data_IF_500187893271
#
_entry.id   IF_500187893271
#
_cell.length_a   1.000
_cell.length_b   1.000
_cell.length_c   1.000
_cell.angle_alpha   90.00
_cell.angle_beta   90.00
_cell.angle_gamma   90.00
#
_symmetry.space_group_name_H-M   'P 1'
#
loop_
_entity.id
_entity.type
_entity.pdbx_description
1 polymer ?
#
# COMPACT_ATOMS: atom_id res chain seq x y z
N UNK A 1 -11.06 4.49 -7.38
CA UNK A 1 -10.22 4.00 -8.30
C UNK A 1 -10.35 2.39 -8.65
N UNK A 2 -9.45 2.23 -9.70
CA UNK A 2 -9.86 1.10 -10.43
C UNK A 2 -9.28 0.34 -9.44
N UNK A 3 -10.13 -1.30 -9.33
CA UNK A 3 -9.45 -1.95 -8.36
C UNK A 3 -8.73 -2.87 -8.87
N UNK A 4 -7.52 -2.31 -9.70
CA UNK A 4 -6.44 -3.44 -10.57
C UNK A 4 -5.05 -3.54 -9.77
N UNK A 5 -5.39 -3.46 -8.67
CA UNK A 5 -3.89 -3.29 -7.75
C UNK A 5 -3.23 -2.16 -7.76
N UNK A 6 -2.49 -2.07 -7.21
CA UNK A 6 -1.19 -0.92 -7.04
C UNK A 6 -0.44 -1.21 -7.71
N UNK A 7 0.21 -0.47 -8.58
CA UNK A 7 1.43 -0.38 -9.28
C UNK A 7 3.08 -0.61 -8.82
N UNK A 8 3.22 -0.89 -7.65
CA UNK A 8 4.16 -1.29 -6.79
C UNK A 8 5.66 -0.92 -7.19
N UNK A 9 6.24 -1.44 -8.73
CA UNK A 9 7.30 -0.63 -9.58
C UNK A 9 7.58 0.36 -9.77
N UNK A 10 6.23 1.45 -9.89
CA UNK A 10 6.02 2.72 -10.34
C UNK A 10 5.94 3.70 -9.24
N UNK A 11 5.37 2.97 -7.99
CA UNK A 11 5.89 4.01 -6.59
C UNK A 11 7.31 4.04 -6.00
N UNK A 12 7.68 2.63 -6.11
CA UNK A 12 9.19 2.58 -5.59
C UNK A 12 10.50 3.00 -6.42
N UNK A 13 9.94 3.12 -7.85
CA UNK A 13 10.74 4.16 -8.47
C UNK A 13 10.54 5.52 -8.21
N UNK A 14 9.09 6.26 -8.16
CA UNK A 14 9.21 7.83 -7.24
C UNK A 14 9.39 8.00 -6.80
N UNK A 15 9.37 6.64 -5.24
CA UNK A 15 9.92 7.19 -3.84
C UNK A 15 11.50 7.60 -4.16
N UNK A 16 12.16 6.60 -4.94
CA UNK A 16 13.95 6.49 -4.80
C UNK A 16 14.07 7.70 -5.73
N UNK A 17 13.26 8.22 -6.42
CA UNK A 17 13.57 9.74 -6.89
C UNK A 17 13.74 11.23 -6.16
N UNK A 18 13.02 10.87 -5.09
CA UNK A 18 13.19 11.71 -4.19
C UNK A 18 13.30 12.20 -2.61
N UNK A 19 13.46 12.63 -1.74
CA UNK A 19 14.14 12.86 -0.58
C UNK A 19 13.36 13.05 0.29
N UNK A 20 11.74 12.81 0.19
CA UNK A 20 10.41 12.95 1.10
C UNK A 20 10.20 10.97 0.87
N UNK A 21 9.36 10.96 1.76
CA UNK A 21 8.63 9.32 1.61
C UNK A 21 7.55 9.83 0.70
N UNK A 22 7.21 8.63 0.27
CA UNK A 22 5.95 8.45 -0.66
C UNK A 22 4.91 7.85 -0.11
N UNK A 23 3.55 8.24 -0.29
CA UNK A 23 2.31 7.53 -0.06
C UNK A 23 1.93 7.04 -0.98
N UNK A 24 1.64 5.54 -1.08
CA UNK A 24 1.03 5.04 -2.20
C UNK A 24 -0.77 5.66 -2.49
N UNK A 25 -0.80 5.89 -3.70
CA UNK A 25 -2.83 6.05 -3.64
C UNK A 25 -2.75 5.63 -4.89
N UNK A 26 -4.25 4.88 -4.66
CA UNK A 26 -4.89 4.36 -5.77
C UNK A 26 -4.70 3.00 -5.90
N UNK A 27 -5.93 1.79 -6.63
CA UNK A 27 -5.01 0.35 -6.72
C UNK A 27 -5.47 -0.37 -5.40
N UNK A 28 -5.24 -0.08 -4.50
CA UNK A 28 -5.42 -1.00 -3.17
C UNK A 28 -6.91 -1.85 -3.28
N UNK A 29 -6.99 -3.13 -3.10
CA UNK A 29 -7.74 -4.05 -3.49
C UNK A 29 -7.64 -5.13 -2.63
N UNK A 30 -6.79 -5.55 -2.29
CA UNK A 30 -6.71 -6.67 -1.60
C UNK A 30 -5.42 -6.71 -0.40
N UNK A 31 -5.30 -7.67 0.52
CA UNK A 31 -4.49 -7.89 1.48
C UNK A 31 -2.76 -8.24 1.28
N UNK A 32 -2.84 -8.59 -0.28
CA UNK A 32 -1.52 -8.74 -1.18
C UNK A 32 -1.00 -7.75 -1.59
N UNK A 33 -1.72 -6.85 -1.42
CA UNK A 33 -1.19 -5.06 -1.86
C UNK A 33 -0.80 -5.16 -0.65
N UNK A 34 -1.16 -5.08 -0.01
CA UNK A 34 -0.51 -4.68 1.97
C UNK A 34 0.80 -4.97 1.74
N UNK A 35 0.64 -6.78 1.72
CA UNK A 35 2.03 -7.08 1.96
C UNK A 35 3.32 -6.62 0.95
N UNK A 36 2.88 -6.53 -0.31
CA UNK A 36 4.01 -6.26 -1.43
C UNK A 36 4.38 -4.75 -1.23
N UNK A 37 3.69 -3.53 -0.37
CA UNK A 37 4.08 -2.28 0.09
C UNK A 37 4.62 -2.63 1.19
N UNK A 38 4.23 -3.63 2.05
CA UNK A 38 5.22 -3.55 3.68
C UNK A 38 6.96 -4.14 3.05
N UNK A 39 6.92 -4.95 2.32
CA UNK A 39 8.02 -5.10 1.15
C UNK A 39 8.80 -4.20 0.23
N UNK A 40 8.61 -3.66 0.23
CA UNK A 40 8.86 -2.32 0.02
C UNK A 40 9.16 -0.97 0.66
N UNK A 41 9.27 -0.98 2.11
CA UNK A 41 9.14 -0.01 3.06
C UNK A 41 10.56 0.53 2.86
N UNK A 42 11.28 0.01 2.89
CA UNK A 42 12.88 0.67 3.03
C UNK A 42 13.13 1.50 1.72
N UNK A 43 12.75 0.83 0.25
CA UNK A 43 12.41 2.15 -0.84
C UNK A 43 12.06 3.41 -0.59
N UNK A 44 11.37 3.79 0.35
CA UNK A 44 10.93 5.19 0.87
C UNK A 44 9.70 5.29 0.82
N UNK A 45 8.59 3.83 0.51
CA UNK A 45 6.87 4.21 0.43
C UNK A 45 6.39 4.07 1.95
N UNK A 46 6.05 4.85 2.72
CA UNK A 46 5.74 4.92 3.84
C UNK A 46 4.32 4.26 4.50
N UNK A 47 3.41 4.22 3.20
CA UNK A 47 2.23 4.23 3.13
C UNK A 47 1.20 4.22 1.74
N UNK A 48 0.01 3.91 2.49
CA UNK A 48 -0.92 3.58 1.27
C UNK A 48 -2.50 4.45 1.25
N UNK A 49 -2.93 5.06 0.60
CA UNK A 49 -4.12 5.76 0.75
C UNK A 49 -5.43 4.61 0.63
N UNK A 50 -6.28 4.00 1.75
CA UNK A 50 -7.61 3.10 1.38
C UNK A 50 -8.53 3.90 1.65
N UNK A 51 -8.93 3.22 0.11
CA UNK A 51 -10.64 4.21 -0.38
C UNK A 51 -11.45 3.45 -1.00
N UNK A 52 -12.02 3.01 -1.76
CA UNK A 52 -13.08 2.05 -2.15
C UNK A 52 -13.21 0.34 -1.80
N UNK A 53 -11.85 0.21 -1.84
CA UNK A 53 -11.79 -1.49 -1.38
C UNK A 53 -12.49 -1.59 0.43
N UNK A 54 -12.39 -0.42 1.10
CA UNK A 54 -12.91 -0.31 2.29
C UNK A 54 -14.31 -0.38 2.14
N UNK A 55 -14.97 0.38 1.45
CA UNK A 55 -16.42 1.16 1.06
C UNK A 55 -17.15 -0.68 0.55
N UNK A 56 -16.18 -1.48 -0.46
CA UNK A 56 -17.17 -2.12 -0.90
C UNK A 56 -17.14 -3.48 -0.39
N UNK A 57 -16.18 -3.81 0.67
CA UNK A 57 -15.83 -4.97 1.97
C UNK A 57 -14.54 -6.07 1.21
N UNK A 58 -14.16 -5.20 0.22
CA UNK A 58 -13.43 -5.68 -0.39
C UNK A 58 -11.54 -5.81 0.19
N UNK A 59 -11.40 -5.33 1.11
CA UNK A 59 -10.11 -5.13 2.52
C UNK A 59 -10.98 -4.84 3.59
N UNK A 60 -10.89 -5.69 4.51
CA UNK A 60 -11.27 -4.99 5.99
C UNK A 60 -9.89 -4.30 5.89
N UNK A 61 -10.55 -3.30 6.89
CA UNK A 61 -9.84 -2.39 7.14
C UNK A 61 -8.43 -2.56 8.33
N UNK A 62 -9.14 -3.34 9.51
CA UNK A 62 -8.64 -3.39 10.64
C UNK A 62 -7.71 -4.74 10.64
N UNK A 63 -7.99 -5.62 9.76
CA UNK A 63 -7.27 -6.59 9.13
C UNK A 63 -6.04 -6.65 8.49
N UNK A 64 -5.97 -5.70 8.03
CA UNK A 64 -5.10 -5.04 7.07
C UNK A 64 -4.13 -4.21 7.75
N UNK A 65 -4.54 -3.39 8.60
CA UNK A 65 -3.67 -2.44 9.72
C UNK A 65 -2.94 -3.48 10.10
N UNK A 66 -3.29 -4.60 11.41
CA UNK A 66 -2.79 -5.41 11.99
C UNK A 66 -1.72 -6.28 11.60
N UNK A 67 -2.35 -7.13 10.02
CA UNK A 67 -0.74 -7.50 9.01
C UNK A 67 0.35 -6.52 8.62
N UNK A 68 -0.32 -5.22 8.40
CA UNK A 68 1.04 -4.16 8.27
C UNK A 68 1.82 -4.53 9.49
N UNK A 69 1.01 -4.07 10.59
CA UNK A 69 1.80 -4.13 11.89
C UNK A 69 2.59 -5.47 12.42
N UNK A 70 2.20 -6.28 11.63
CA UNK A 70 3.37 -7.98 11.73
C UNK A 70 4.28 -7.46 11.24
N UNK A 71 4.04 -7.18 9.88
CA UNK A 71 5.19 -7.40 8.66
C UNK A 71 6.44 -6.24 9.38
N UNK A 72 6.00 -4.95 10.23
CA UNK A 72 7.06 -3.70 10.45
C UNK A 72 7.84 -4.15 11.64
N UNK A 73 6.47 -5.31 11.96
CA UNK A 73 7.95 -5.81 13.57
C UNK A 73 9.16 -6.30 14.06
#
# INVERSE_FOLDING_TARGET
>A
GMLSGINIDATVKLAQSLSIPVIASGGLSNMADIEQLCAVEGEGVEGVICGRAIYSGDLDFAAAQARADELNG
#
